data_IF_141034026453
#
_entry.id   IF_141034026453
#
_cell.length_a   1.000
_cell.length_b   1.000
_cell.length_c   1.000
_cell.angle_alpha   90.00
_cell.angle_beta   90.00
_cell.angle_gamma   90.00
#
_symmetry.space_group_name_H-M   'P 1'
#
loop_
_entity.id
_entity.type
_entity.pdbx_description
1 polymer ?
#
# COMPACT_ATOMS: atom_id res chain seq x y z
N UNK A 1 -33.56 -25.50 -6.95
CA UNK A 1 -32.44 -24.12 -7.07
C UNK A 1 -32.83 -23.66 -8.15
N UNK A 2 -33.46 -22.95 -8.98
CA UNK A 2 -33.85 -22.76 -10.38
C UNK A 2 -32.70 -21.69 -10.74
N UNK A 3 -32.35 -21.62 -12.13
CA UNK A 3 -31.05 -20.78 -12.40
C UNK A 3 -30.95 -19.49 -12.52
N UNK A 4 -32.52 -19.12 -11.62
CA UNK A 4 -32.65 -17.14 -11.41
C UNK A 4 -32.05 -17.26 -10.02
N UNK A 5 -32.44 -18.35 -9.16
CA UNK A 5 -31.02 -18.25 -8.07
C UNK A 5 -30.28 -18.19 -7.86
N UNK A 6 -29.26 -19.08 -9.04
CA UNK A 6 -28.32 -19.40 -9.44
C UNK A 6 -27.14 -17.83 -10.08
N UNK A 7 -28.21 -17.49 -10.53
CA UNK A 7 -27.80 -16.35 -10.72
C UNK A 7 -27.64 -15.04 -9.69
N UNK A 8 -28.95 -14.95 -9.72
CA UNK A 8 -28.67 -13.74 -8.27
C UNK A 8 -27.78 -14.20 -6.87
N UNK A 9 -27.34 -15.58 -6.96
CA UNK A 9 -26.40 -16.00 -5.84
C UNK A 9 -25.51 -15.25 -6.36
N UNK A 10 -24.71 -15.32 -7.84
CA UNK A 10 -23.65 -14.71 -8.48
C UNK A 10 -23.53 -13.39 -8.32
N UNK A 11 -24.67 -12.57 -8.53
CA UNK A 11 -24.87 -11.10 -8.73
C UNK A 11 -24.30 -11.17 -6.99
N UNK A 12 -24.98 -11.28 -5.98
CA UNK A 12 -25.02 -10.94 -4.60
C UNK A 12 -23.78 -11.48 -3.89
N UNK A 13 -22.90 -12.49 -4.22
CA UNK A 13 -21.91 -13.06 -4.17
C UNK A 13 -21.10 -12.06 -5.15
N UNK A 14 -21.17 -11.25 -5.83
CA UNK A 14 -20.04 -10.29 -6.60
C UNK A 14 -20.05 -8.92 -5.75
N UNK A 15 -21.16 -8.49 -5.51
CA UNK A 15 -21.79 -7.02 -4.80
C UNK A 15 -21.10 -7.53 -3.38
N UNK A 16 -20.58 -8.35 -2.99
CA UNK A 16 -20.87 -9.00 -1.68
C UNK A 16 -18.90 -8.82 -1.66
N UNK A 17 -18.11 -9.13 -2.67
CA UNK A 17 -17.11 -9.33 -3.11
C UNK A 17 -16.50 -7.82 -3.36
N UNK A 18 -17.59 -7.27 -4.45
CA UNK A 18 -17.09 -5.94 -4.26
C UNK A 18 -16.79 -4.78 -2.97
N UNK A 19 -18.09 -4.97 -2.36
CA UNK A 19 -17.91 -4.44 -0.87
C UNK A 19 -17.04 -4.55 0.09
N UNK A 20 -16.11 -5.98 -0.16
CA UNK A 20 -15.45 -6.41 0.78
C UNK A 20 -13.63 -6.02 0.09
N UNK A 21 -14.15 -5.42 -1.29
CA UNK A 21 -12.99 -4.72 -1.82
C UNK A 21 -12.91 -3.36 -1.09
N UNK A 22 -13.51 -2.49 -0.63
CA UNK A 22 -13.42 -1.49 0.18
C UNK A 22 -13.58 -1.47 1.50
N UNK A 23 -12.28 -2.38 1.80
CA UNK A 23 -11.74 -2.35 3.46
C UNK A 23 -10.73 -0.98 3.42
N UNK A 24 -11.51 0.29 4.22
CA UNK A 24 -10.88 1.00 4.62
C UNK A 24 -9.85 0.93 5.02
N UNK A 25 -8.32 1.17 4.50
CA UNK A 25 -7.08 1.37 5.41
C UNK A 25 -7.09 1.92 6.18
N UNK A 26 -7.07 1.71 7.89
CA UNK A 26 -6.70 2.07 9.27
C UNK A 26 -5.41 2.87 9.06
N UNK A 27 -5.10 3.95 8.63
CA UNK A 27 -4.41 4.62 8.60
C UNK A 27 -4.59 5.13 9.80
N UNK A 28 -3.61 4.93 10.74
CA UNK A 28 -3.17 4.98 12.37
C UNK A 28 -2.20 6.71 12.12
N UNK A 29 -3.14 7.79 11.87
CA UNK A 29 -2.92 8.54 11.58
C UNK A 29 -1.88 9.74 12.29
N UNK A 30 -2.81 9.47 14.31
CA UNK A 30 -1.53 9.86 14.89
C UNK A 30 -0.04 9.30 15.52
N UNK A 31 -0.25 7.90 15.00
CA UNK A 31 1.39 7.29 14.83
C UNK A 31 1.89 7.54 13.83
N UNK A 32 1.94 8.08 12.86
CA UNK A 32 2.33 8.27 11.44
C UNK A 32 2.43 10.53 11.89
N UNK A 33 1.87 10.74 12.59
CA UNK A 33 2.00 12.20 12.66
C UNK A 33 3.12 12.42 13.48
N UNK A 34 2.89 11.67 14.87
CA UNK A 34 3.87 11.29 16.07
C UNK A 34 5.09 10.96 15.92
N UNK A 35 5.31 9.63 14.34
CA UNK A 35 6.84 9.69 14.00
C UNK A 35 7.13 11.00 13.34
N UNK A 36 6.63 11.60 12.76
CA UNK A 36 6.99 12.58 11.93
C UNK A 36 7.43 14.07 12.42
N UNK A 37 6.95 13.95 13.43
CA UNK A 37 6.99 15.12 14.64
C UNK A 37 8.39 14.98 15.62
N UNK A 38 8.37 13.39 16.08
CA UNK A 38 9.81 12.98 16.63
C UNK A 38 10.81 13.26 15.45
N UNK A 39 10.81 13.27 14.36
CA UNK A 39 12.60 12.98 13.52
C UNK A 39 12.05 14.80 13.17
N UNK A 40 11.09 15.32 12.49
CA UNK A 40 11.15 16.75 12.96
C UNK A 40 12.01 17.79 14.49
N UNK A 41 12.09 16.77 14.94
CA UNK A 41 12.44 17.50 16.72
C UNK A 41 13.76 16.97 16.51
N UNK A 42 13.93 15.53 15.93
CA UNK A 42 15.37 15.45 16.40
C UNK A 42 16.26 15.97 15.25
N UNK A 43 15.89 16.04 13.90
CA UNK A 43 16.72 17.23 12.75
C UNK A 43 16.96 18.70 14.03
N UNK A 44 15.76 19.36 14.19
CA UNK A 44 16.24 20.67 14.60
C UNK A 44 17.03 21.05 15.63
N UNK A 45 17.15 19.32 16.97
CA UNK A 45 18.03 19.47 18.50
C UNK A 45 18.91 19.53 17.26
N UNK A 46 19.56 18.27 16.26
CA UNK A 46 20.65 18.69 15.59
C UNK A 46 21.50 19.70 14.84
N UNK A 47 20.55 20.52 14.03
CA UNK A 47 20.85 21.96 13.87
C UNK A 47 21.26 22.99 15.05
N UNK A 48 20.57 22.89 16.36
CA UNK A 48 20.68 23.65 17.19
C UNK A 48 21.80 23.89 17.95
N UNK A 49 22.62 22.54 18.03
CA UNK A 49 23.71 21.83 18.10
C UNK A 49 24.77 21.61 17.73
N UNK A 50 24.29 22.34 16.32
CA UNK A 50 25.61 22.58 15.12
C UNK A 50 26.34 23.79 15.70
N UNK A 51 26.44 24.40 16.91
CA UNK A 51 26.90 25.24 17.51
C UNK A 51 28.25 24.64 17.80
N UNK A 52 28.90 23.30 18.25
CA UNK A 52 29.74 23.08 18.95
C UNK A 52 30.54 22.19 18.29
N UNK A 53 29.97 21.14 17.37
CA UNK A 53 30.82 19.95 16.66
C UNK A 53 31.26 20.34 15.12
N UNK A 54 32.57 19.91 14.83
CA UNK A 54 32.72 19.69 13.24
C UNK A 54 32.08 19.38 12.30
N UNK A 55 31.87 20.28 11.32
CA UNK A 55 30.58 20.28 10.37
C UNK A 55 30.46 19.20 9.92
N UNK A 56 31.89 18.34 9.54
CA UNK A 56 31.40 16.91 8.60
C UNK A 56 30.42 15.73 9.39
N UNK A 57 30.21 16.12 10.74
CA UNK A 57 30.09 15.18 11.60
C UNK A 57 28.07 15.05 11.86
N UNK A 58 28.20 16.73 11.37
CA UNK A 58 26.63 16.89 11.76
C UNK A 58 26.02 16.48 9.82
N UNK A 59 26.72 16.65 8.82
CA UNK A 59 26.32 16.29 7.79
C UNK A 59 25.83 15.03 7.49
N UNK A 60 26.70 13.72 7.80
CA UNK A 60 26.65 12.84 8.13
C UNK A 60 25.68 12.33 9.30
N UNK A 61 25.28 12.59 10.09
CA UNK A 61 24.12 12.28 10.68
C UNK A 61 22.86 12.92 9.97
N UNK A 62 22.52 13.87 9.91
CA UNK A 62 21.63 14.31 9.17
C UNK A 62 21.35 13.44 7.65
N UNK A 63 22.48 13.42 7.35
CA UNK A 63 22.24 12.51 5.85
C UNK A 63 21.49 11.21 6.43
N UNK A 64 22.19 10.23 7.17
CA UNK A 64 21.70 9.47 8.23
C UNK A 64 19.71 9.43 8.51
N UNK A 65 19.70 10.44 9.42
CA UNK A 65 18.20 10.66 9.73
C UNK A 65 17.61 10.98 8.54
N UNK A 66 18.01 11.38 7.60
CA UNK A 66 16.87 11.23 5.97
C UNK A 66 16.46 10.41 5.53
N UNK A 67 17.49 9.78 5.55
CA UNK A 67 17.54 7.94 4.40
C UNK A 67 16.72 7.72 5.34
N UNK A 68 16.86 7.10 7.08
CA UNK A 68 15.90 6.45 7.96
C UNK A 68 14.38 6.85 7.61
N UNK A 69 14.15 8.02 7.84
CA UNK A 69 12.67 9.15 7.73
C UNK A 69 12.16 8.12 6.21
N UNK A 70 13.14 8.24 5.72
CA UNK A 70 12.55 7.58 4.25
C UNK A 70 11.89 6.26 3.97
N UNK A 71 13.07 6.02 4.44
CA UNK A 71 13.14 3.85 4.48
C UNK A 71 11.71 3.80 5.31
N UNK A 72 11.23 4.63 6.63
CA UNK A 72 9.79 4.35 7.01
C UNK A 72 9.10 4.58 6.40
N UNK A 73 8.91 5.29 5.44
CA UNK A 73 7.46 6.01 5.25
C UNK A 73 7.18 5.38 3.44
N UNK A 74 8.16 4.62 3.50
CA UNK A 74 8.16 4.28 2.06
C UNK A 74 6.56 3.28 2.13
N UNK A 75 6.06 2.46 3.33
CA UNK A 75 5.11 2.07 3.38
C UNK A 75 3.72 2.48 2.72
N UNK A 76 4.07 3.45 3.64
CA UNK A 76 2.58 4.45 3.47
C UNK A 76 2.57 5.16 2.70
N UNK A 77 3.46 5.33 1.61
CA UNK A 77 3.64 5.88 0.17
C UNK A 77 2.54 5.00 -0.51
N UNK A 78 3.38 3.80 -0.39
CA UNK A 78 2.51 2.28 -1.42
C UNK A 78 1.32 2.35 -1.18
N UNK A 79 1.02 2.18 -0.33
CA UNK A 79 -0.58 2.14 0.30
C UNK A 79 -1.68 3.40 -0.05
N UNK A 80 -1.39 4.44 0.07
CA UNK A 80 -1.81 5.86 -0.36
C UNK A 80 -1.72 5.91 -1.40
N UNK A 81 -0.74 5.20 -2.18
CA UNK A 81 -0.43 5.35 -3.76
C UNK A 81 -1.58 4.45 -4.73
N UNK A 82 -2.09 2.91 -4.02
CA UNK A 82 -2.82 2.07 -4.43
C UNK A 82 -4.47 2.43 -4.04
N UNK A 83 -4.38 2.96 -2.46
CA UNK A 83 -5.46 3.54 -2.57
C UNK A 83 -6.07 4.58 -3.48
N UNK A 84 -5.34 5.39 -3.96
CA UNK A 84 -5.63 6.48 -4.59
C UNK A 84 -6.09 5.94 -6.11
N UNK A 85 -5.20 4.99 -6.40
CA UNK A 85 -5.75 4.34 -7.52
C UNK A 85 -6.86 3.33 -7.99
N UNK A 86 -7.34 3.00 -6.53
CA UNK A 86 -8.57 2.33 -6.57
C UNK A 86 -9.49 3.07 -6.35
N UNK A 87 -9.59 4.61 -5.60
CA UNK A 87 -10.43 5.67 -5.65
C UNK A 87 -10.79 6.20 -7.09
N UNK A 88 -9.81 6.69 -8.32
CA UNK A 88 -10.15 6.92 -8.85
C UNK A 88 -10.11 6.02 -10.39
N UNK A 89 -9.75 5.00 -10.41
CA UNK A 89 -9.88 4.13 -11.45
C UNK A 89 -11.44 3.97 -11.86
N UNK A 90 -11.78 3.95 -12.87
CA UNK A 90 -12.53 3.29 -13.24
C UNK A 90 -13.26 2.37 -12.63
N UNK A 91 -14.74 1.42 -12.60
CA UNK A 91 -14.92 0.31 -12.60
C UNK A 91 -14.78 -0.50 -13.61
N UNK A 92 -14.71 0.10 -14.88
CA UNK A 92 -14.31 -0.82 -16.10
C UNK A 92 -13.04 -1.30 -15.67
N UNK A 93 -11.79 -0.70 -15.70
CA UNK A 93 -10.67 -1.10 -15.44
C UNK A 93 -10.37 -2.18 -14.31
N UNK A 94 -11.19 -2.16 -13.28
CA UNK A 94 -11.25 -2.95 -11.63
C UNK A 94 -11.76 -4.22 -12.14
N UNK A 95 -13.22 -3.90 -13.16
CA UNK A 95 -13.89 -5.35 -13.43
C UNK A 95 -13.06 -6.31 -14.49
N UNK A 96 -11.86 -5.42 -15.00
CA UNK A 96 -11.38 -6.53 -16.28
C UNK A 96 -9.94 -6.97 -15.33
N UNK A 97 -9.90 -7.45 -14.16
CA UNK A 97 -8.85 -8.44 -13.61
C UNK A 97 -9.57 -9.91 -13.64
N UNK A 98 -8.95 -10.84 -14.24
CA UNK A 98 -8.66 -12.22 -14.58
C UNK A 98 -8.86 -12.60 -13.06
N UNK A 99 -8.21 -12.04 -12.08
CA UNK A 99 -8.00 -12.69 -10.65
C UNK A 99 -8.86 -12.33 -9.40
N UNK A 100 -9.31 -12.99 -8.66
CA UNK A 100 -10.11 -12.21 -7.49
C UNK A 100 -8.99 -13.28 -6.29
N UNK A 101 -8.90 -12.03 -5.33
CA UNK A 101 -9.02 -10.53 -5.18
C UNK A 101 -8.21 -9.98 -6.11
N UNK A 102 -8.85 -8.51 -6.91
CA UNK A 102 -8.26 -8.04 -7.75
C UNK A 102 -6.67 -7.41 -7.79
N UNK A 103 -6.26 -7.42 -8.63
CA UNK A 103 -4.84 -7.12 -8.86
C UNK A 103 -4.13 -6.04 -7.68
N UNK A 104 -4.63 -4.88 -7.57
CA UNK A 104 -4.77 -3.77 -6.75
C UNK A 104 -4.98 -4.34 -4.95
N UNK A 105 -5.78 -4.85 -5.18
CA UNK A 105 -6.43 -5.39 -3.85
C UNK A 105 -5.11 -6.58 -3.05
N UNK A 106 -4.70 -7.41 -4.12
CA UNK A 106 -3.62 -8.30 -3.71
C UNK A 106 -2.76 -7.33 -3.59
N UNK A 107 -2.17 -6.51 -4.32
CA UNK A 107 -0.95 -5.70 -3.94
C UNK A 107 -0.97 -5.09 -2.23
N UNK A 108 -2.03 -4.66 -2.33
CA UNK A 108 -2.42 -4.14 -0.77
C UNK A 108 -2.03 -4.93 0.17
N UNK A 109 -2.68 -6.06 0.27
CA UNK A 109 -2.55 -7.47 1.13
C UNK A 109 -1.04 -7.95 1.14
N UNK A 110 -0.55 -7.84 0.07
CA UNK A 110 0.96 -8.54 0.06
C UNK A 110 2.05 -7.24 0.64
N UNK A 111 1.52 -6.03 0.60
CA UNK A 111 2.45 -4.87 0.91
C UNK A 111 1.92 -4.76 2.78
N UNK A 112 0.72 -5.40 2.92
CA UNK A 112 0.60 -5.33 4.73
C UNK A 112 1.44 -6.71 5.05
N UNK A 113 1.54 -8.05 4.27
CA UNK A 113 1.37 -9.16 4.81
C UNK A 113 3.12 -9.22 4.98
N UNK A 114 3.67 -8.62 3.61
CA UNK A 114 5.48 -8.99 3.15
C UNK A 114 6.45 -7.81 3.37
N UNK A 115 5.60 -7.00 3.67
CA UNK A 115 6.30 -5.44 3.31
C UNK A 115 6.62 -4.95 2.72
N UNK A 116 7.05 -3.96 2.14
CA UNK A 116 7.06 -2.96 0.94
C UNK A 116 7.51 -3.85 -0.46
N UNK A 117 8.81 -3.97 -0.05
CA UNK A 117 9.89 -4.90 -1.12
C UNK A 117 9.59 -5.96 -1.64
N UNK A 118 8.91 -7.18 -0.96
CA UNK A 118 8.07 -8.16 -1.10
C UNK A 118 7.13 -8.15 -1.60
N UNK A 119 5.94 -7.36 -1.22
CA UNK A 119 5.14 -7.41 -1.45
C UNK A 119 4.65 -6.96 -2.77
N UNK A 120 5.02 -5.56 -2.72
CA UNK A 120 5.63 -4.86 -4.41
C UNK A 120 5.71 -6.09 -5.72
N UNK A 121 7.07 -6.72 -5.07
CA UNK A 121 7.60 -7.43 -6.00
C UNK A 121 6.41 -8.73 -5.98
N UNK A 122 5.76 -9.54 -5.59
CA UNK A 122 4.79 -10.34 -5.45
C UNK A 122 3.76 -9.54 -6.05
N UNK A 123 2.90 -8.43 -5.76
CA UNK A 123 1.89 -7.98 -6.64
C UNK A 123 1.88 -7.72 -7.97
N UNK A 124 3.33 -7.42 -8.47
CA UNK A 124 3.89 -6.90 -9.97
C UNK A 124 4.18 -7.75 -10.27
N UNK A 125 4.47 -9.43 -10.16
CA UNK A 125 3.90 -10.45 -10.84
C UNK A 125 3.22 -11.15 -10.95
N UNK A 126 2.10 -10.67 -10.33
CA UNK A 126 0.35 -11.02 -10.22
C UNK A 126 0.02 -10.39 -11.54
N UNK A 127 0.63 -9.03 -11.24
CA UNK A 127 0.01 -7.60 -12.74
C UNK A 127 0.52 -8.14 -13.99
N UNK A 128 1.57 -8.68 -14.04
CA UNK A 128 2.10 -9.49 -15.31
C UNK A 128 1.10 -10.98 -16.11
N UNK A 129 1.24 -11.39 -15.28
CA UNK A 129 0.00 -12.91 -15.17
C UNK A 129 -1.24 -12.47 -15.40
N UNK A 130 -1.59 -11.41 -15.25
CA UNK A 130 -3.25 -10.75 -15.00
C UNK A 130 -3.68 -10.78 -16.52
N UNK A 131 -3.74 -11.74 -17.43
CA UNK A 131 -4.20 -11.88 -19.11
C UNK A 131 -4.59 -13.26 -19.40
N UNK A 132 -5.59 -13.35 -20.43
CA UNK A 132 -5.85 -14.33 -21.42
C UNK A 132 -4.88 -15.00 -21.40
N UNK A 133 -5.18 -16.53 -20.83
CA UNK A 133 -5.77 -17.39 -20.77
C UNK A 133 -5.90 -17.54 -19.50
N UNK A 134 -5.33 -16.38 -18.39
CA UNK A 134 -4.67 -16.77 -16.68
C UNK A 134 -6.10 -15.94 -16.59
N UNK A 135 -6.59 -17.04 -14.77
CA UNK A 135 -7.42 -16.57 -13.73
C UNK A 135 -7.68 -17.10 -12.52
N UNK A 136 -8.91 -16.97 -12.03
CA UNK A 136 -9.01 -17.57 -10.63
C UNK A 136 -8.83 -17.22 -9.65
N UNK A 137 -8.78 -17.76 -8.30
CA UNK A 137 -8.75 -17.39 -7.20
C UNK A 137 -7.01 -17.26 -6.64
N UNK A 138 -6.10 -16.71 -6.32
CA UNK A 138 -4.95 -16.13 -5.76
C UNK A 138 -4.85 -15.41 -4.51
N UNK A 139 -4.55 -16.35 -3.48
CA UNK A 139 -4.01 -15.04 -1.95
C UNK A 139 -2.50 -14.90 -1.77
N UNK A 140 -2.68 -14.13 -1.17
CA UNK A 140 -0.98 -13.68 -1.67
C UNK A 140 0.18 -14.40 -0.28
#
# INVERSE_FOLDING_TARGET
MTDEEIIEAFRNKRKDDIKKAVIRPKFGLYKEALQIVIFSLLIALTVIFCRSLRTWQYTILLTVVILLFLITQTKNIILLMIFMYQRFAPKTIRAACLFTPSCSEYMRISVLKYGVFKGVKKGFRRLRRCRPPNGGLDEP
#
